data_IF_071422446880
#
_entry.id   IF_071422446880
#
_cell.length_a   1.000
_cell.length_b   1.000
_cell.length_c   1.000
_cell.angle_alpha   90.00
_cell.angle_beta   90.00
_cell.angle_gamma   90.00
#
_symmetry.space_group_name_H-M   'P 1'
#
loop_
_entity.id
_entity.type
_entity.pdbx_description
1 polymer ?
#
# COMPACT_ATOMS: atom_id res chain seq x y z
N UNK A 1 16.25 17.65 -2.71
CA UNK A 1 14.56 17.37 -1.77
C UNK A 1 13.96 18.27 -1.41
N UNK A 2 12.57 18.75 -1.33
CA UNK A 2 12.13 19.71 -0.49
C UNK A 2 11.86 18.78 0.69
N UNK A 3 11.82 19.69 1.93
CA UNK A 3 11.59 19.37 3.36
C UNK A 3 10.28 19.12 3.49
N UNK A 4 9.34 19.56 2.78
CA UNK A 4 7.88 19.35 2.80
C UNK A 4 7.25 18.55 1.68
N UNK A 5 8.19 18.29 0.57
CA UNK A 5 7.61 16.44 0.08
C UNK A 5 7.63 15.36 0.68
N UNK A 6 8.89 15.67 1.76
CA UNK A 6 9.68 14.43 2.52
C UNK A 6 8.33 13.83 3.57
N UNK A 7 7.86 15.32 4.17
CA UNK A 7 7.03 14.76 5.10
C UNK A 7 5.47 14.44 4.70
N UNK A 8 5.25 14.87 3.50
CA UNK A 8 3.64 14.68 2.95
C UNK A 8 4.36 12.76 2.66
N UNK A 9 5.16 12.25 1.83
CA UNK A 9 5.27 11.43 1.18
C UNK A 9 5.24 10.90 3.11
N UNK A 10 6.04 10.73 3.81
CA UNK A 10 6.22 10.05 4.89
C UNK A 10 4.75 10.20 5.65
N UNK A 11 3.73 10.82 6.06
CA UNK A 11 2.64 11.08 6.15
C UNK A 11 1.50 9.87 5.07
N UNK A 12 2.00 10.02 4.35
CA UNK A 12 1.24 9.23 2.92
C UNK A 12 1.50 7.73 3.03
N UNK A 13 2.69 7.29 3.29
CA UNK A 13 3.29 5.92 4.44
C UNK A 13 2.50 5.49 5.41
N UNK A 14 2.56 6.26 5.88
CA UNK A 14 2.20 6.11 7.40
C UNK A 14 0.32 6.18 7.01
N UNK A 15 -0.47 6.62 6.54
CA UNK A 15 -1.76 6.60 6.08
C UNK A 15 -1.86 5.17 5.60
N UNK A 16 -0.98 4.96 4.42
CA UNK A 16 -0.89 3.29 3.65
C UNK A 16 -0.53 1.98 4.05
N UNK A 17 0.00 2.24 5.27
CA UNK A 17 0.51 1.06 6.25
C UNK A 17 -0.24 0.61 7.31
N UNK A 18 -1.13 2.30 7.96
CA UNK A 18 -2.54 1.79 8.64
C UNK A 18 -3.38 0.76 8.24
N UNK A 19 -3.97 1.54 6.71
CA UNK A 19 -5.06 1.37 6.46
C UNK A 19 -5.19 -0.17 5.47
N UNK A 20 -3.56 -0.28 4.79
CA UNK A 20 -3.47 -1.53 4.40
C UNK A 20 -2.63 -2.55 4.82
N UNK A 21 -1.76 -2.93 5.77
CA UNK A 21 -0.77 -3.50 6.55
C UNK A 21 -1.81 -4.73 7.18
N UNK A 22 -2.80 -3.88 7.97
CA UNK A 22 -4.04 -4.67 8.66
C UNK A 22 -4.56 -5.43 7.84
N UNK A 23 -5.54 -5.09 6.63
CA UNK A 23 -6.43 -4.90 5.87
C UNK A 23 -6.01 -7.14 6.34
N UNK A 24 -7.98 -7.40 6.35
CA UNK A 24 -7.64 -8.76 6.52
C UNK A 24 -8.30 -9.11 5.13
N UNK A 25 -8.15 -10.78 4.78
CA UNK A 25 -9.10 -10.95 3.21
C UNK A 25 -10.18 -10.99 3.42
N UNK A 26 -11.21 -10.80 4.00
CA UNK A 26 -12.76 -10.78 3.98
C UNK A 26 -12.49 -9.11 3.84
N UNK A 27 -12.27 -8.03 4.68
CA UNK A 27 -12.25 -6.89 4.25
C UNK A 27 -11.54 -6.78 2.67
N UNK A 28 -10.86 -6.87 2.50
CA UNK A 28 -10.19 -6.99 0.99
C UNK A 28 -11.31 -7.23 0.49
N UNK A 29 -11.89 -8.43 0.73
CA UNK A 29 -12.43 -8.96 -0.23
C UNK A 29 -14.18 -7.79 -0.55
N UNK A 30 -14.85 -7.22 0.88
CA UNK A 30 -15.29 -6.27 0.49
C UNK A 30 -15.25 -5.30 -0.57
N UNK A 31 -13.76 -4.89 0.16
CA UNK A 31 -13.78 -3.43 -0.65
C UNK A 31 -13.57 -3.15 -2.20
N UNK A 32 -12.86 -4.88 -2.36
CA UNK A 32 -12.81 -4.70 -4.41
C UNK A 32 -14.06 -5.63 -4.87
N UNK A 33 -14.98 -5.57 -4.02
CA UNK A 33 -16.08 -6.25 -5.04
C UNK A 33 -15.70 -7.94 -4.84
N UNK A 34 -14.79 -8.60 -4.13
CA UNK A 34 -14.74 -9.87 -4.59
C UNK A 34 -16.05 -10.88 -3.70
N UNK A 35 -15.91 -11.79 -4.32
CA UNK A 35 -16.33 -13.32 -3.82
C UNK A 35 -15.35 -14.00 -3.32
N UNK A 36 -15.52 -14.71 -2.67
CA UNK A 36 -14.47 -15.50 -1.74
C UNK A 36 -14.00 -16.87 -2.70
N UNK A 37 -13.16 -16.53 -3.47
CA UNK A 37 -12.63 -17.62 -4.32
C UNK A 37 -10.86 -17.52 -4.64
N UNK A 38 -10.50 -18.55 -4.30
CA UNK A 38 -8.91 -18.93 -5.05
C UNK A 38 -8.67 -17.47 -5.53
N UNK A 39 -9.05 -17.52 -6.78
CA UNK A 39 -8.90 -16.02 -7.36
C UNK A 39 -8.55 -14.68 -6.53
N UNK A 40 -9.50 -14.81 -5.76
CA UNK A 40 -9.53 -13.62 -4.74
C UNK A 40 -8.30 -13.83 -4.01
N UNK A 41 -8.43 -14.85 -3.54
CA UNK A 41 -6.70 -15.13 -2.34
C UNK A 41 -5.55 -14.54 -3.28
N UNK A 42 -5.70 -14.95 -4.35
CA UNK A 42 -4.19 -15.10 -5.40
C UNK A 42 -3.97 -13.85 -5.39
N UNK A 43 -5.14 -12.63 -5.86
CA UNK A 43 -4.65 -10.96 -5.65
C UNK A 43 -4.84 -10.82 -4.24
N UNK A 44 -5.39 -10.89 -3.09
CA UNK A 44 -5.48 -10.83 -1.79
C UNK A 44 -3.41 -10.59 -1.33
N UNK A 45 -2.99 -12.03 -2.06
CA UNK A 45 -0.85 -12.01 -1.64
C UNK A 45 -0.44 -11.30 -2.57
N UNK A 46 -0.95 -10.90 -3.81
CA UNK A 46 -0.06 -10.17 -4.95
C UNK A 46 -0.22 -8.83 -4.46
N UNK A 47 -1.45 -8.47 -3.49
CA UNK A 47 -1.75 -6.78 -2.85
C UNK A 47 -0.67 -6.84 -1.62
N UNK A 48 -0.54 -7.79 -0.82
CA UNK A 48 0.03 -7.63 0.20
C UNK A 48 1.39 -7.72 -0.34
N UNK A 49 2.08 -8.07 -0.51
CA UNK A 49 3.22 -8.13 -1.36
C UNK A 49 3.57 -7.11 -1.99
N UNK A 50 2.89 -6.54 -2.74
CA UNK A 50 3.45 -5.25 -3.68
C UNK A 50 2.72 -4.14 -2.62
N UNK A 51 2.10 -4.14 -1.35
CA UNK A 51 2.26 -3.11 -0.20
C UNK A 51 3.39 -3.24 0.57
N UNK A 52 4.02 -3.87 0.85
CA UNK A 52 5.35 -4.66 1.51
C UNK A 52 6.16 -3.63 0.95
N UNK A 53 6.69 -3.88 -0.76
CA UNK A 53 7.31 -3.65 -1.25
C UNK A 53 7.53 -1.88 -1.66
N UNK A 54 6.10 -1.42 -1.67
CA UNK A 54 6.06 -0.19 -1.20
C UNK A 54 6.48 0.74 -0.43
N UNK A 55 6.18 0.07 1.10
CA UNK A 55 6.24 0.32 2.28
C UNK A 55 7.88 0.05 2.40
N UNK A 56 8.76 -0.90 1.63
CA UNK A 56 10.07 -0.85 2.47
C UNK A 56 11.40 -0.03 1.44
N UNK A 57 10.50 1.08 0.97
CA UNK A 57 11.34 1.81 0.17
C UNK A 57 12.03 2.79 1.04
N UNK A 58 13.03 3.62 0.76
CA UNK A 58 13.42 4.65 1.42
C UNK A 58 12.44 6.30 1.04
N UNK A 59 12.65 7.26 1.59
CA UNK A 59 11.78 8.28 1.37
C UNK A 59 12.15 8.98 -0.10
N UNK A 60 13.61 8.54 -0.39
CA UNK A 60 13.92 9.01 -1.66
C UNK A 60 13.36 9.04 -2.87
N UNK A 61 13.16 7.38 -2.84
CA UNK A 61 13.20 6.36 -3.84
C UNK A 61 11.38 6.52 -4.28
N UNK A 62 10.67 6.39 -2.79
CA UNK A 62 9.70 7.04 -3.07
C UNK A 62 8.99 8.74 -3.47
N UNK A 63 9.68 9.39 -3.14
CA UNK A 63 9.85 10.69 -3.52
C UNK A 63 10.22 10.54 -5.48
N UNK A 64 10.93 10.01 -5.81
CA UNK A 64 11.16 9.90 -7.31
C UNK A 64 10.46 8.72 -8.21
N UNK A 65 9.70 8.26 -7.38
CA UNK A 65 8.68 7.39 -8.10
C UNK A 65 7.08 7.74 -7.98
N UNK A 66 6.69 8.84 -7.29
CA UNK A 66 5.46 9.28 -7.00
C UNK A 66 5.75 11.34 -7.23
N UNK A 67 6.46 12.06 -6.99
CA UNK A 67 7.54 13.18 -6.86
C UNK A 67 6.82 13.40 -8.79
N UNK A 68 5.89 13.78 -9.41
CA UNK A 68 5.20 14.15 -10.92
C UNK A 68 4.65 15.51 -10.65
#
# INVERSE_FOLDING_TARGET
MNIFLQGEIEMNLEFLRQTYCNLTYEQFCQRCGFTESQYAIDKFVIFKRAMEGILSFDSETLANLFGE
#
